data_IF_982260148813
#
_entry.id   IF_982260148813
#
_cell.length_a   1.000
_cell.length_b   1.000
_cell.length_c   1.000
_cell.angle_alpha   90.00
_cell.angle_beta   90.00
_cell.angle_gamma   90.00
#
_symmetry.space_group_name_H-M   'P 1'
#
loop_
_entity.id
_entity.type
_entity.pdbx_description
1 polymer ?
#
# COMPACT_ATOMS: atom_id res chain seq x y z
N UNK A 1 9.05 22.06 -19.46
CA UNK A 1 8.38 21.32 -20.01
C UNK A 1 8.39 20.66 -18.40
N UNK A 2 6.88 20.76 -17.93
CA UNK A 2 6.77 19.94 -16.14
C UNK A 2 6.98 18.61 -16.74
N UNK A 3 7.17 17.95 -15.72
CA UNK A 3 7.67 16.60 -15.55
C UNK A 3 6.00 15.89 -15.20
N UNK A 4 5.02 15.34 -16.04
CA UNK A 4 3.73 15.27 -14.94
C UNK A 4 3.80 13.52 -14.90
N UNK A 5 5.03 12.72 -15.14
CA UNK A 5 4.96 11.33 -14.97
C UNK A 5 5.47 11.22 -13.50
N UNK A 6 4.85 11.47 -12.95
CA UNK A 6 5.17 10.78 -11.59
C UNK A 6 4.26 8.99 -11.25
N UNK A 7 4.74 8.07 -10.78
CA UNK A 7 5.21 6.76 -10.57
C UNK A 7 4.15 6.87 -9.29
N UNK A 8 2.78 5.40 -9.12
CA UNK A 8 2.42 5.25 -8.31
C UNK A 8 1.98 3.63 -7.74
N UNK A 9 2.65 3.28 -6.88
CA UNK A 9 2.46 2.15 -6.54
C UNK A 9 0.89 1.99 -5.63
N UNK A 10 0.51 1.07 -6.43
CA UNK A 10 -1.20 0.94 -5.79
C UNK A 10 -1.45 -0.69 -5.01
N UNK A 11 -2.11 -0.42 -4.22
CA UNK A 11 -2.17 -1.62 -3.22
C UNK A 11 -3.60 -2.15 -2.98
N UNK A 12 -4.40 -3.37 -2.44
CA UNK A 12 -5.48 -3.49 -2.87
C UNK A 12 -5.21 -4.53 -1.76
N UNK A 13 -5.69 -4.69 -0.18
CA UNK A 13 -5.50 -5.74 0.64
C UNK A 13 -6.90 -6.56 1.43
N UNK A 14 -7.28 -7.10 1.23
CA UNK A 14 -8.29 -7.75 2.34
C UNK A 14 -7.59 -7.78 3.69
N UNK A 15 -8.58 -7.53 4.84
CA UNK A 15 -8.05 -7.81 6.17
C UNK A 15 -8.68 -8.33 7.17
N UNK A 16 -8.49 -8.61 8.29
CA UNK A 16 -9.51 -8.94 9.17
C UNK A 16 -10.05 -7.56 9.90
N UNK A 17 -11.12 -7.07 10.45
CA UNK A 17 -11.88 -6.16 10.64
C UNK A 17 -10.82 -5.81 12.44
N UNK A 18 -10.45 -7.12 13.03
CA UNK A 18 -9.84 -7.29 14.02
C UNK A 18 -7.93 -6.90 14.25
N UNK A 19 -7.99 -7.06 13.06
CA UNK A 19 -6.55 -6.73 12.89
C UNK A 19 -6.00 -5.35 12.23
N UNK A 20 -6.49 -4.70 12.27
CA UNK A 20 -6.70 -3.14 11.61
C UNK A 20 -5.95 -2.37 12.32
N UNK A 21 -5.75 -2.20 13.82
CA UNK A 21 -5.03 -1.80 14.51
C UNK A 21 -3.17 -1.88 14.67
N UNK A 22 -3.31 -3.40 14.29
CA UNK A 22 -1.90 -4.36 14.06
C UNK A 22 -1.33 -3.44 12.54
N UNK A 23 -2.38 -3.52 11.88
CA UNK A 23 -1.85 -3.42 10.33
C UNK A 23 -1.69 -1.71 10.60
N UNK A 24 -2.06 -0.79 10.79
CA UNK A 24 -2.16 0.96 11.01
C UNK A 24 -0.72 0.93 11.93
N UNK A 25 0.00 0.37 13.05
CA UNK A 25 0.90 0.77 13.47
C UNK A 25 2.23 0.52 12.69
N UNK A 26 1.98 -1.02 11.84
CA UNK A 26 2.96 -1.53 10.89
C UNK A 26 2.51 -0.06 9.64
N UNK A 27 1.93 0.17 9.17
CA UNK A 27 1.90 0.89 8.31
C UNK A 27 2.35 2.14 8.36
N UNK A 28 2.26 2.85 9.71
CA UNK A 28 3.00 4.27 9.92
C UNK A 28 4.17 3.84 10.08
N UNK A 29 4.63 2.48 10.70
CA UNK A 29 6.16 2.68 10.61
C UNK A 29 6.93 2.61 9.41
N UNK A 30 6.48 1.61 8.59
CA UNK A 30 6.80 1.64 7.09
C UNK A 30 6.64 3.00 6.30
N UNK A 31 5.83 3.64 6.31
CA UNK A 31 5.60 4.83 5.53
C UNK A 31 6.33 5.96 6.08
N UNK A 32 6.91 6.15 7.21
CA UNK A 32 8.31 7.17 7.67
C UNK A 32 9.25 6.33 7.05
N UNK A 33 9.80 5.36 7.14
CA UNK A 33 10.63 4.63 6.48
C UNK A 33 10.63 4.93 4.96
N UNK A 34 9.68 4.78 3.93
CA UNK A 34 9.80 5.57 2.67
C UNK A 34 9.64 6.72 2.59
N UNK A 35 9.18 7.51 3.43
CA UNK A 35 9.44 8.87 3.11
C UNK A 35 10.88 9.40 3.37
N UNK A 36 11.42 8.59 4.11
CA UNK A 36 12.83 9.48 4.75
C UNK A 36 13.61 8.51 3.38
N UNK A 37 13.24 7.79 2.76
CA UNK A 37 14.04 7.51 1.45
C UNK A 37 13.94 8.71 0.45
N UNK A 38 12.77 9.22 0.13
CA UNK A 38 12.51 10.26 -0.65
C UNK A 38 10.94 9.94 -1.50
N UNK A 39 10.41 8.93 -1.13
CA UNK A 39 9.00 8.79 -1.98
C UNK A 39 8.38 10.10 -1.16
N UNK A 40 7.56 11.14 -2.31
CA UNK A 40 6.67 11.84 -2.02
C UNK A 40 5.13 11.38 -1.37
N UNK A 41 4.51 10.72 -1.32
CA UNK A 41 2.97 10.86 -0.64
C UNK A 41 3.39 8.81 -0.05
N UNK A 42 2.58 8.60 0.93
CA UNK A 42 2.55 7.67 1.15
C UNK A 42 0.73 7.61 1.86
N UNK A 43 -0.24 6.56 1.19
CA UNK A 43 -1.70 6.57 2.11
C UNK A 43 -1.91 5.24 2.17
N UNK A 44 -2.46 5.33 3.66
CA UNK A 44 -2.91 3.68 3.73
C UNK A 44 -4.60 4.11 4.05
N UNK A 45 -5.66 3.93 3.25
CA UNK A 45 -6.81 4.09 3.47
C UNK A 45 -8.35 2.55 3.32
N UNK A 46 -8.63 2.70 4.43
CA UNK A 46 -9.05 1.76 5.23
C UNK A 46 -10.85 2.10 4.56
N UNK A 47 -11.77 0.68 4.29
CA UNK A 47 -12.76 0.79 3.31
C UNK A 47 -13.77 1.23 4.35
N UNK A 48 -14.72 2.50 3.33
CA UNK A 48 -15.63 3.41 4.31
C UNK A 48 -17.27 2.65 3.63
N UNK A 49 -16.84 3.12 2.63
CA UNK A 49 -18.61 3.68 1.40
C UNK A 49 -18.15 2.29 0.01
N UNK A 50 -18.06 1.08 0.47
CA UNK A 50 -18.17 0.34 -0.27
C UNK A 50 -19.21 0.07 -1.23
N UNK A 51 -20.38 -0.12 -0.76
CA UNK A 51 -21.48 -0.73 -1.41
C UNK A 51 -22.18 -0.34 -2.30
N UNK A 52 -21.82 0.38 -3.55
CA UNK A 52 -22.13 1.75 -4.67
C UNK A 52 -23.10 1.03 -5.58
N UNK A 53 -24.05 0.47 -5.32
CA UNK A 53 -25.09 0.31 -6.40
C UNK A 53 -24.44 -0.87 -7.73
N UNK A 54 -24.60 -0.80 -8.87
CA UNK A 54 -24.65 -1.79 -9.71
C UNK A 54 -22.80 -1.57 -10.34
N UNK A 55 -21.57 -0.85 -9.13
CA UNK A 55 -20.74 -1.15 -9.80
C UNK A 55 -19.86 -1.64 -9.08
N UNK A 56 -18.70 -1.95 -9.30
CA UNK A 56 -18.16 -3.60 -8.90
C UNK A 56 -17.47 -3.20 -7.66
N UNK A 57 -17.82 -3.77 -6.55
CA UNK A 57 -17.00 -3.56 -5.30
C UNK A 57 -15.90 -4.09 -5.04
N UNK A 58 -14.67 -3.09 -4.14
CA UNK A 58 -13.58 -3.44 -3.90
C UNK A 58 -13.67 -4.40 -2.90
N UNK A 59 -14.42 -5.08 -2.54
CA UNK A 59 -14.76 -6.25 -1.72
C UNK A 59 -14.48 -7.15 -2.38
N UNK A 60 -15.70 -7.78 -3.81
CA UNK A 60 -15.38 -8.17 -4.26
C UNK A 60 -14.11 -8.54 -5.49
N UNK A 61 -13.54 -7.47 -5.41
CA UNK A 61 -12.16 -7.71 -6.50
C UNK A 61 -11.29 -8.36 -5.44
N UNK A 62 -11.24 -7.80 -3.75
CA UNK A 62 -10.61 -8.33 -3.10
C UNK A 62 -10.52 -9.88 -2.13
N UNK A 63 -11.57 -10.27 -2.65
CA UNK A 63 -12.37 -11.36 -2.36
C UNK A 63 -12.27 -11.22 -0.86
N UNK A 64 -13.02 -10.36 -0.18
CA UNK A 64 -12.99 -9.99 1.33
C UNK A 64 -14.56 -10.81 1.68
N UNK A 65 -14.06 -11.19 2.87
CA UNK A 65 -15.07 -12.34 3.68
C UNK A 65 -16.18 -11.27 4.26
N UNK A 66 -16.68 -11.51 5.39
CA UNK A 66 -18.06 -10.93 6.08
C UNK A 66 -17.27 -10.10 6.94
N UNK A 67 -16.37 -10.78 7.47
CA UNK A 67 -15.13 -10.51 8.84
C UNK A 67 -14.17 -9.64 8.33
N UNK A 68 -13.96 -9.48 7.20
CA UNK A 68 -12.59 -8.41 6.50
C UNK A 68 -13.24 -7.01 6.07
N UNK A 69 -12.27 -6.47 6.05
CA UNK A 69 -12.30 -4.93 5.01
C UNK A 69 -11.32 -5.04 4.58
N UNK A 70 -11.18 -3.86 3.35
CA UNK A 70 -10.35 -3.97 2.48
C UNK A 70 -9.28 -2.48 2.48
N UNK A 71 -7.89 -2.43 2.72
CA UNK A 71 -7.44 -1.31 2.84
C UNK A 71 -7.04 -1.14 1.20
N UNK A 72 -6.95 0.11 0.71
CA UNK A 72 -6.45 0.69 -0.64
C UNK A 72 -5.16 1.97 0.06
N UNK A 73 -4.04 1.13 -0.75
CA UNK A 73 -3.11 2.21 -0.21
C UNK A 73 -2.44 2.16 -1.81
N UNK A 74 -1.70 3.67 -1.64
CA UNK A 74 -0.67 3.82 -2.55
C UNK A 74 0.98 4.73 -2.03
N UNK A 75 1.79 4.84 -2.73
CA UNK A 75 2.96 5.31 -2.80
C UNK A 75 3.17 6.44 -3.87
N UNK A 76 3.18 7.43 -3.65
CA UNK A 76 3.79 8.49 -4.70
C UNK A 76 5.75 9.01 -4.98
N UNK A 77 6.02 8.09 -6.20
CA UNK A 77 7.35 8.62 -6.47
C UNK A 77 7.16 9.66 -7.72
N UNK A 78 8.37 10.59 -7.85
CA UNK A 78 8.95 12.11 -9.15
C UNK A 78 8.78 11.03 -10.39
N UNK A 79 8.86 9.50 -10.17
CA UNK A 79 9.37 8.17 -11.59
C UNK A 79 9.67 7.15 -10.85
N UNK A 80 9.50 6.56 -12.20
CA UNK A 80 9.60 4.64 -12.25
C UNK A 80 11.37 4.55 -11.80
N UNK A 81 11.73 5.49 -12.26
CA UNK A 81 13.13 5.21 -11.99
C UNK A 81 13.55 5.83 -10.12
N UNK A 82 13.04 6.65 -9.52
CA UNK A 82 13.13 7.21 -7.85
C UNK A 82 12.51 5.44 -7.21
N UNK A 83 11.37 5.30 -8.17
CA UNK A 83 10.35 4.46 -7.24
C UNK A 83 10.89 3.21 -7.19
N UNK A 84 12.16 2.39 -8.51
CA UNK A 84 12.94 1.26 -8.14
C UNK A 84 14.42 1.87 -7.10
N UNK A 85 14.87 2.72 -7.24
CA UNK A 85 15.57 3.15 -6.13
C UNK A 85 15.07 2.84 -4.71
N UNK A 86 14.27 3.55 -4.70
CA UNK A 86 13.68 3.91 -3.00
C UNK A 86 13.40 2.49 -2.97
N UNK A 87 12.31 1.78 -3.34
CA UNK A 87 11.86 0.35 -3.06
C UNK A 87 13.73 -0.53 -2.58
N UNK A 88 14.47 -0.69 -3.44
CA UNK A 88 15.68 -1.46 -3.18
C UNK A 88 16.04 -0.55 -2.17
N UNK A 89 15.89 0.31 -1.83
CA UNK A 89 17.06 0.83 -0.50
C UNK A 89 15.59 0.72 0.38
N UNK A 90 14.82 0.48 1.03
CA UNK A 90 13.96 0.04 1.17
C UNK A 90 13.75 -1.15 2.04
N UNK A 91 13.89 -1.67 1.20
CA UNK A 91 14.13 -3.67 1.21
C UNK A 91 14.99 -3.50 1.61
N UNK A 92 16.46 -3.21 1.78
CA UNK A 92 17.80 -2.73 2.38
C UNK A 92 17.99 -2.61 3.74
N UNK A 93 16.69 -1.61 4.48
CA UNK A 93 16.69 -0.92 5.28
C UNK A 93 16.78 -2.02 6.78
N UNK A 94 17.41 -1.92 7.32
CA UNK A 94 17.62 -2.88 9.00
C UNK A 94 16.07 -3.17 9.91
N UNK A 95 15.47 -2.03 9.60
CA UNK A 95 13.94 -2.11 10.03
C UNK A 95 13.01 -2.61 9.29
N UNK A 96 13.26 -2.45 8.12
CA UNK A 96 12.47 -3.65 7.24
C UNK A 96 12.54 -4.57 7.10
N UNK A 97 14.12 -5.22 7.17
CA UNK A 97 14.26 -6.41 6.93
C UNK A 97 14.02 -7.00 8.43
N UNK A 98 13.95 -6.32 9.55
CA UNK A 98 14.01 -7.02 11.13
C UNK A 98 12.21 -6.92 11.01
N UNK A 99 11.13 -6.39 10.37
CA UNK A 99 9.84 -6.46 10.03
C UNK A 99 9.60 -7.69 9.27
N UNK A 100 10.39 -7.74 8.34
CA UNK A 100 10.14 -9.33 7.37
C UNK A 100 10.54 -10.79 7.97
N UNK A 101 11.66 -10.38 9.00
CA UNK A 101 12.19 -11.67 9.58
C UNK A 101 11.40 -12.08 10.82
N UNK A 102 10.45 -11.32 10.96
CA UNK A 102 10.02 -11.55 12.20
C UNK A 102 8.99 -12.98 12.76
N UNK A 103 9.30 -13.09 13.69
CA UNK A 103 7.92 -14.41 14.08
C UNK A 103 7.17 -14.15 14.23
N UNK A 104 6.61 -12.97 14.00
CA UNK A 104 5.24 -12.40 14.32
C UNK A 104 4.40 -12.37 12.88
N UNK A 105 3.38 -13.26 13.07
CA UNK A 105 2.63 -13.61 12.29
C UNK A 105 1.75 -11.88 11.59
N UNK A 106 2.31 -11.76 10.35
CA UNK A 106 1.80 -10.56 9.81
C UNK A 106 0.15 -10.23 9.95
N UNK A 107 -0.14 -9.32 10.06
CA UNK A 107 -1.61 -8.76 10.16
C UNK A 107 -2.50 -8.94 8.78
N UNK A 108 -1.99 -9.31 7.93
CA UNK A 108 -2.34 -9.64 6.93
C UNK A 108 -1.90 -10.81 5.39
N UNK A 109 -2.50 -11.42 4.93
CA UNK A 109 -1.73 -12.34 4.13
C UNK A 109 -1.19 -12.12 2.48
N UNK A 110 -0.35 -11.52 2.84
CA UNK A 110 0.84 -11.04 1.40
C UNK A 110 0.56 -11.52 -0.12
N UNK A 111 -0.04 -12.82 0.22
CA UNK A 111 -0.79 -13.87 -0.75
C UNK A 111 -1.48 -13.34 -1.67
N UNK A 112 -2.17 -12.59 -1.00
CA UNK A 112 -3.98 -12.05 -0.99
C UNK A 112 -3.54 -10.25 -1.59
N UNK A 113 -2.72 -9.07 -0.78
CA UNK A 113 -2.65 -8.64 -1.63
C UNK A 113 -2.63 -8.51 -3.38
N UNK A 114 -3.01 -7.23 -3.90
CA UNK A 114 -2.90 -6.65 -5.70
C UNK A 114 -1.98 -5.75 -5.30
N UNK A 115 -1.18 -5.87 -6.16
CA UNK A 115 -0.23 -4.84 -6.47
C UNK A 115 0.22 -4.07 -7.85
N UNK A 116 0.67 -3.34 -7.96
CA UNK A 116 0.87 -2.94 -9.42
C UNK A 116 1.34 -1.13 -9.14
N UNK A 117 2.48 -0.79 -10.27
CA UNK A 117 2.77 0.19 -10.54
C UNK A 117 2.11 0.88 -11.99
N UNK A 118 1.73 2.41 -11.73
CA UNK A 118 1.48 3.11 -12.41
C UNK A 118 1.66 4.19 -12.53
N UNK A 119 2.05 4.21 -14.17
CA UNK A 119 2.30 6.07 -14.64
C UNK A 119 1.40 6.65 -14.25
N UNK A 120 1.58 8.15 -14.09
CA UNK A 120 0.79 9.17 -13.91
C UNK A 120 -0.16 9.17 -15.48
N UNK A 121 -1.33 9.40 -15.72
CA UNK A 121 -2.05 9.53 -17.14
C UNK A 121 -2.67 11.04 -17.30
N UNK A 122 -2.91 11.19 -16.36
CA UNK A 122 -3.91 12.57 -16.11
C UNK A 122 -3.21 13.18 -14.61
N UNK A 123 -2.51 14.60 -14.52
CA UNK A 123 -2.86 15.21 -13.25
C UNK A 123 -2.73 16.74 -13.08
N UNK A 124 -3.59 16.93 -12.15
CA UNK A 124 -4.07 18.26 -12.09
C UNK A 124 -3.12 19.23 -11.05
#
# INVERSE_FOLDING_TARGET
MENTERYVDGFLIPIARDKVNEYREMAQNAGEIWKEYGALEYYECIGDDLDNGDMLSFRTVADASEDETVIFSWIVFESKEQRDRIDAEVMNDPRIKEMMESDIEPPFDYRRMAYGGFKTLVRF
#
